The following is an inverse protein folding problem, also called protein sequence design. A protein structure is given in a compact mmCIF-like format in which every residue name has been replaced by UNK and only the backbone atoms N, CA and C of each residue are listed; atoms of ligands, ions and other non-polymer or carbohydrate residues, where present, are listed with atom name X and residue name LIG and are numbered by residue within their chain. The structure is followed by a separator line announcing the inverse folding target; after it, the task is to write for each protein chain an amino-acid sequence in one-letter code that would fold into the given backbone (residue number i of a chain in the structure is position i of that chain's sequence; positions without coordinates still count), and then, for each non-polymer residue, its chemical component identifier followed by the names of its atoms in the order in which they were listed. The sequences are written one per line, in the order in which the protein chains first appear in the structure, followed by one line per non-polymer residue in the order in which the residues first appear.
data_IF_730268039213
#
_entry.id   IF_730268039213
#
_cell.length_a   1.000
_cell.length_b   1.000
_cell.length_c   1.000
_cell.angle_alpha   90.00
_cell.angle_beta   90.00
_cell.angle_gamma   90.00
#
_symmetry.space_group_name_H-M   'P 1'
#
loop_
_entity.id
_entity.type
_entity.pdbx_description
1 polymer ?
#
# COMPACT_ATOMS: atom_id res chain seq x y z
N UNK A 1 -23.71 -1.00 1.34
CA UNK A 1 -23.05 -1.64 0.12
C UNK A 1 -22.66 -2.73 0.88
N UNK A 2 -22.10 -4.15 0.11
CA UNK A 2 -21.42 -5.13 0.43
C UNK A 2 -19.62 -5.05 0.07
N UNK A 3 -18.92 -5.38 1.11
CA UNK A 3 -17.86 -5.47 0.28
C UNK A 3 -16.85 -6.81 1.92
N UNK A 4 -15.41 -7.43 0.77
CA UNK A 4 -15.42 -8.41 1.44
C UNK A 4 -13.79 -8.43 2.07
N UNK A 5 -13.65 -8.61 3.12
CA UNK A 5 -12.69 -8.69 4.46
C UNK A 5 -11.51 -8.43 3.43
N UNK A 6 -10.05 -7.79 3.39
CA UNK A 6 -9.01 -7.96 3.07
C UNK A 6 -8.89 -7.07 1.21
N UNK A 7 -10.35 -6.16 0.91
CA UNK A 7 -10.12 -5.44 0.26
C UNK A 7 -9.74 -3.96 0.75
N UNK A 8 -9.49 -2.70 -0.24
CA UNK A 8 -9.51 -1.75 0.08
C UNK A 8 -11.11 -1.09 -0.43
N UNK A 9 -11.18 0.37 0.23
CA UNK A 9 -12.54 1.04 -0.19
C UNK A 9 -12.39 1.19 -1.35
N UNK A 10 -11.53 1.71 -2.39
CA UNK A 10 -11.36 1.94 -3.41
C UNK A 10 -11.59 0.73 -4.67
N UNK A 11 -11.42 -0.56 -4.20
CA UNK A 11 -11.56 -1.67 -4.92
C UNK A 11 -12.99 -2.11 -4.80
N UNK A 12 -13.77 -2.17 -3.26
CA UNK A 12 -14.81 -2.23 -2.62
C UNK A 12 -16.28 -1.11 -4.03
N UNK A 13 -15.29 -0.24 -3.92
CA UNK A 13 -16.22 0.98 -4.89
C UNK A 13 -16.07 0.77 -6.65
N UNK A 14 -15.10 0.63 -6.40
CA UNK A 14 -14.99 0.23 -8.18
C UNK A 14 -16.26 -1.01 -8.54
N UNK A 15 -15.83 -2.09 -7.89
CA UNK A 15 -16.24 -3.42 -8.26
C UNK A 15 -17.56 -3.33 -8.01
N UNK A 16 -18.44 -2.05 -7.94
CA UNK A 16 -20.20 -2.35 -7.94
C UNK A 16 -20.37 -0.86 -8.70
N UNK A 17 -19.26 -0.46 -9.81
CA UNK A 17 -19.04 0.06 -10.54
C UNK A 17 -19.19 1.67 -10.52
N UNK A 18 -18.44 2.25 -9.20
CA UNK A 18 -18.34 3.35 -8.83
C UNK A 18 -17.06 4.20 -9.06
N UNK A 19 -16.37 4.49 -10.35
CA UNK A 19 -15.24 4.85 -11.03
C UNK A 19 -14.56 6.14 -10.42
N UNK A 20 -15.75 7.06 -10.35
CA UNK A 20 -15.19 8.66 -9.87
C UNK A 20 -15.24 8.71 -8.58
N UNK A 21 -14.13 9.09 -7.83
CA UNK A 21 -14.10 8.85 -6.19
C UNK A 21 -13.91 11.00 -5.91
N UNK A 22 -13.60 11.43 -6.70
CA UNK A 22 -13.38 12.72 -6.67
C UNK A 22 -13.01 14.00 -7.83
N UNK A 23 -13.01 15.09 -7.42
CA UNK A 23 -13.28 15.99 -7.86
C UNK A 23 -11.21 16.86 -8.47
N UNK A 24 -11.13 17.55 -9.19
CA UNK A 24 -9.97 18.07 -8.73
C UNK A 24 -10.13 19.43 -8.08
N UNK A 25 -9.25 20.23 -8.20
CA UNK A 25 -9.47 21.50 -6.94
C UNK A 25 -9.72 22.27 -7.77
N UNK A 26 -8.92 22.73 -8.81
CA UNK A 26 -8.76 23.48 -9.26
C UNK A 26 -9.84 23.80 -10.52
N UNK A 27 -9.89 22.47 -11.67
CA UNK A 27 -10.46 22.06 -12.64
C UNK A 27 -12.13 21.67 -12.46
N UNK A 28 -12.38 20.83 -11.22
CA UNK A 28 -13.33 20.51 -10.92
C UNK A 28 -13.33 18.98 -11.78
N UNK A 29 -12.34 18.85 -12.35
CA UNK A 29 -12.11 17.26 -13.41
C UNK A 29 -12.27 15.77 -12.85
N UNK A 30 -13.31 14.77 -12.86
CA UNK A 30 -13.36 13.68 -12.09
C UNK A 30 -11.77 13.13 -12.20
N UNK A 31 -11.95 12.32 -10.97
CA UNK A 31 -10.47 11.22 -10.49
C UNK A 31 -11.22 9.83 -10.55
N UNK A 32 -10.20 9.29 -10.94
CA UNK A 32 -10.94 7.39 -10.43
C UNK A 32 -9.33 6.87 -9.72
N UNK A 33 -9.70 5.49 -9.97
CA UNK A 33 -8.13 5.07 -10.04
C UNK A 33 -7.44 4.83 -10.68
N UNK A 34 -5.99 5.14 -10.16
CA UNK A 34 -4.93 5.68 -11.06
C UNK A 34 -3.72 4.74 -11.17
N UNK A 35 -3.19 4.87 -9.67
CA UNK A 35 -2.13 3.82 -9.21
C UNK A 35 -2.45 2.81 -8.68
N UNK A 36 -3.41 2.78 -8.09
CA UNK A 36 -4.29 1.73 -6.81
C UNK A 36 -3.26 1.29 -5.66
N UNK A 37 -2.12 1.86 -4.96
CA UNK A 37 -1.18 1.39 -5.25
C UNK A 37 -0.68 3.28 -3.42
N UNK A 38 -1.87 3.64 -3.69
CA UNK A 38 -1.71 4.54 -2.86
C UNK A 38 -0.27 5.93 -2.73
N UNK A 39 0.02 5.68 -4.27
CA UNK A 39 1.23 7.48 -4.52
C UNK A 39 0.62 8.59 -5.43
N UNK A 40 -0.84 7.94 -5.90
CA UNK A 40 -1.37 9.05 -6.37
C UNK A 40 -2.12 10.16 -5.92
N UNK A 41 -2.67 11.10 -6.22
CA UNK A 41 -4.08 11.66 -5.50
C UNK A 41 -5.28 11.47 -5.92
N UNK A 42 -5.68 10.11 -7.42
CA UNK A 42 -6.83 10.53 -7.76
C UNK A 42 -7.58 9.27 -6.86
N UNK A 43 -7.30 8.88 -5.69
CA UNK A 43 -8.55 7.70 -5.16
C UNK A 43 -8.79 8.58 -3.35
N UNK A 44 -8.37 9.81 -3.63
CA UNK A 44 -9.14 10.96 -2.28
C UNK A 44 -10.32 10.59 -2.17
N UNK A 45 -10.95 10.64 -1.48
CA UNK A 45 -12.61 10.24 -0.73
C UNK A 45 -12.68 10.84 0.89
N UNK A 46 -13.25 11.32 1.15
CA UNK A 46 -13.93 11.28 2.52
C UNK A 46 -13.97 10.11 3.33
N UNK A 47 -13.23 9.42 4.49
CA UNK A 47 -13.47 8.37 4.75
C UNK A 47 -13.86 8.80 6.53
N UNK A 48 -15.13 8.34 6.79
CA UNK A 48 -15.41 8.58 8.46
C UNK A 48 -15.20 10.50 8.81
N UNK A 49 -15.75 11.45 7.75
CA UNK A 49 -15.13 12.61 8.24
C UNK A 49 -13.92 12.88 7.49
N UNK A 50 -12.90 12.15 7.18
CA UNK A 50 -11.67 12.48 7.27
C UNK A 50 -11.38 12.80 5.45
N UNK A 51 -10.87 13.96 5.44
CA UNK A 51 -11.10 14.62 3.62
C UNK A 51 -9.72 13.53 3.28
N UNK A 52 -9.18 14.28 1.93
CA UNK A 52 -7.91 12.95 1.51
C UNK A 52 -7.69 11.94 1.58
N UNK A 53 -8.40 11.17 2.61
CA UNK A 53 -8.48 9.42 2.68
C UNK A 53 -8.22 8.96 1.50
N UNK A 54 -6.58 8.20 1.11
CA UNK A 54 -5.85 7.53 0.25
C UNK A 54 -6.95 6.35 -0.03
N UNK A 55 -8.39 6.10 -0.12
CA UNK A 55 -8.88 5.04 -0.16
C UNK A 55 -8.26 3.69 -0.90
N UNK A 56 -7.66 3.61 -1.40
CA UNK A 56 -6.97 1.97 -2.19
C UNK A 56 -5.70 1.70 -1.11
N UNK A 57 -5.34 2.74 0.21
CA UNK A 57 -4.78 1.88 1.09
C UNK A 57 -5.42 1.40 2.12
N UNK A 58 -6.97 1.96 2.51
CA UNK A 58 -7.72 1.47 3.27
C UNK A 58 -8.29 0.06 3.52
N UNK A 59 -8.34 -0.37 4.38
CA UNK A 59 -8.94 -1.78 3.97
C UNK A 59 -10.82 -0.81 4.20
N UNK A 60 -11.41 -1.90 4.17
CA UNK A 60 -12.64 -2.22 4.16
C UNK A 60 -12.91 -2.60 5.47
N UNK A 61 -13.73 -1.78 6.42
CA UNK A 61 -14.56 -2.47 7.77
C UNK A 61 -15.82 -2.13 8.18
N UNK A 62 -16.48 -2.75 8.63
CA UNK A 62 -17.84 -2.47 9.09
C UNK A 62 -18.11 -1.10 9.50
N UNK A 63 -19.16 -0.91 9.14
CA UNK A 63 -20.05 0.35 9.57
C UNK A 63 -19.58 1.62 8.84
N UNK A 64 -18.28 1.94 7.92
CA UNK A 64 -17.46 3.02 7.31
C UNK A 64 -18.03 3.45 6.50
N UNK A 65 -18.29 4.48 6.32
CA UNK A 65 -18.77 5.73 5.92
C UNK A 65 -17.61 6.72 4.68
N UNK A 66 -18.31 6.36 3.56
CA UNK A 66 -17.21 7.21 2.54
C UNK A 66 -18.21 7.97 1.43
N UNK A 67 -17.46 9.22 1.38
CA UNK A 67 -18.30 10.51 0.24
C UNK A 67 -17.24 10.58 -0.35
N UNK A 68 -17.64 10.92 -1.71
CA UNK A 68 -16.77 11.36 -2.48
C UNK A 68 -16.32 13.16 -2.23
N UNK A 69 -15.18 13.20 -2.87
CA UNK A 69 -14.63 14.94 -2.22
C UNK A 69 -14.86 15.40 -3.74
N UNK A 70 -15.13 16.66 -3.77
CA UNK A 70 -15.17 17.76 -4.36
C UNK A 70 -14.20 18.99 -4.35
N UNK A 71 -13.42 18.98 -4.73
CA UNK A 71 -12.59 20.82 -4.99
C UNK A 71 -11.93 20.69 -3.12
N UNK A 72 -10.86 21.50 -2.25
CA UNK A 72 -10.89 21.73 -1.30
C UNK A 72 -11.70 21.01 -0.23
N UNK A 73 -11.29 20.34 0.82
CA UNK A 73 -11.71 20.13 1.58
C UNK A 73 -11.10 20.35 3.17
N UNK A 74 -11.71 21.11 4.07
CA UNK A 74 -11.24 21.50 5.27
C UNK A 74 -11.28 20.43 6.58
N UNK A 75 -10.01 20.33 7.19
CA UNK A 75 -10.23 18.80 8.14
C UNK A 75 -11.42 19.27 8.66
N UNK A 76 -11.58 17.95 9.64
CA UNK A 76 -12.58 17.83 10.36
C UNK A 76 -11.65 19.10 11.32
N UNK A 77 -13.01 19.50 12.35
CA UNK A 77 -12.81 20.47 13.29
C UNK A 77 -12.40 19.97 14.70
N UNK A 78 -12.49 18.76 14.88
CA UNK A 78 -11.56 17.88 15.86
C UNK A 78 -10.80 16.74 15.55
N UNK A 79 -9.89 16.60 16.41
CA UNK A 79 -9.35 15.20 15.98
C UNK A 79 -10.00 14.19 16.47
N UNK A 80 -9.81 12.99 15.20
CA UNK A 80 -10.61 12.24 14.75
C UNK A 80 -10.08 11.04 15.72
N UNK A 81 -8.79 10.74 16.21
CA UNK A 81 -8.55 10.07 17.10
C UNK A 81 -7.91 10.87 18.27
N UNK A 82 -8.70 10.43 19.49
CA UNK A 82 -8.45 11.25 20.71
C UNK A 82 -6.87 11.66 21.24
N UNK A 83 -6.51 10.03 20.89
CA UNK A 83 -5.00 9.83 21.87
C UNK A 83 -4.31 9.14 20.77
N UNK A 84 -3.32 9.59 20.54
CA UNK A 84 -1.93 8.62 19.70
C UNK A 84 -1.03 8.31 20.72
N UNK A 85 -0.90 6.60 20.94
CA UNK A 85 0.58 6.55 21.69
C UNK A 85 1.45 6.55 20.72
N UNK A 86 2.59 6.87 21.97
CA UNK A 86 3.74 7.44 21.30
C UNK A 86 4.96 6.38 21.94
N UNK A 87 5.63 5.35 21.01
CA UNK A 87 6.25 4.34 21.12
C UNK A 87 7.41 4.25 20.65
N UNK A 88 8.65 3.83 21.12
CA UNK A 88 9.96 3.47 21.51
C UNK A 88 10.43 2.39 20.78
N UNK A 89 11.21 2.09 19.87
CA UNK A 89 11.76 1.15 19.59
C UNK A 89 13.09 0.67 18.86
N UNK A 90 13.50 0.02 19.96
CA UNK A 90 15.35 -0.60 19.43
C UNK A 90 15.09 -1.51 19.09
N UNK A 91 16.06 -1.94 18.08
CA UNK A 91 16.19 -3.02 16.90
C UNK A 91 17.57 -2.89 16.46
N UNK A 92 18.09 -4.11 15.87
CA UNK A 92 19.22 -4.14 15.00
C UNK A 92 19.21 -3.65 13.67
N UNK A 93 18.19 -3.80 13.21
CA UNK A 93 18.45 -3.94 11.42
C UNK A 93 16.70 -3.21 11.80
N UNK A 94 16.39 -1.96 11.04
CA UNK A 94 15.02 -1.50 10.49
C UNK A 94 15.12 -1.77 8.98
N UNK A 95 14.11 -2.44 8.32
CA UNK A 95 13.82 -2.69 7.00
C UNK A 95 12.51 -1.70 6.68
N UNK A 96 12.74 -0.90 5.65
CA UNK A 96 11.15 -0.06 5.12
C UNK A 96 10.79 -0.40 3.98
N UNK A 97 10.09 -1.16 3.54
CA UNK A 97 9.46 -1.86 2.96
C UNK A 97 9.02 -3.66 2.90
N UNK A 98 7.77 -4.00 3.27
CA UNK A 98 7.66 -5.24 3.10
C UNK A 98 7.45 -5.84 1.91
N UNK A 99 7.90 -5.76 0.61
CA UNK A 99 8.02 -6.22 -0.73
C UNK A 99 9.29 -7.69 -0.68
N UNK A 100 9.06 -8.12 -1.61
CA UNK A 100 10.10 -9.27 -2.32
C UNK A 100 11.33 -8.51 -1.07
N UNK A 101 11.99 -8.09 -1.11
CA UNK A 101 13.19 -7.75 -1.28
C UNK A 101 13.70 -7.12 0.15
N UNK A 102 12.58 -6.46 0.62
CA UNK A 102 12.29 -6.57 2.22
C UNK A 102 11.85 -7.72 3.29
N UNK A 103 11.27 -8.86 2.35
CA UNK A 103 10.81 -9.74 3.02
C UNK A 103 12.51 -10.85 2.79
N UNK A 104 12.97 -11.12 1.83
CA UNK A 104 13.97 -11.63 1.88
C UNK A 104 15.45 -11.44 2.56
N UNK A 105 15.12 -10.07 2.86
CA UNK A 105 16.60 -9.46 3.62
C UNK A 105 16.10 -9.74 5.24
N UNK A 106 14.62 -9.71 5.64
CA UNK A 106 14.37 -10.00 7.22
C UNK A 106 14.81 -11.08 7.23
N UNK A 107 14.34 -12.52 5.99
CA UNK A 107 14.35 -13.88 6.92
C UNK A 107 15.90 -14.13 6.84
N UNK A 108 16.91 -13.47 5.70
CA UNK A 108 18.28 -13.33 5.89
C UNK A 108 19.06 -13.21 7.86
N UNK A 109 18.49 -12.06 7.32
CA UNK A 109 19.21 -11.13 8.85
C UNK A 109 18.18 -11.93 10.38
N UNK A 110 17.52 -12.19 10.38
CA UNK A 110 16.42 -12.92 11.74
C UNK A 110 17.24 -14.50 11.45
N UNK A 111 17.42 -15.09 10.79
CA UNK A 111 18.24 -16.62 10.60
C UNK A 111 19.62 -16.18 11.16
N UNK A 112 19.96 -14.86 11.17
CA UNK A 112 21.74 -14.86 11.27
C UNK A 112 21.65 -14.63 12.86
N UNK A 113 20.35 -14.20 13.54
CA UNK A 113 20.25 -13.93 15.04
C UNK A 113 20.11 -12.32 14.69
N UNK A 114 19.79 -11.62 14.34
CA UNK A 114 19.37 -10.03 14.37
C UNK A 114 18.28 -9.77 14.85
N UNK A 115 18.04 -9.00 15.52
CA UNK A 115 16.25 -8.82 15.95
C UNK A 115 15.93 -7.59 14.67
N UNK A 116 14.99 -7.96 13.81
CA UNK A 116 14.86 -7.21 12.87
C UNK A 116 12.79 -6.61 13.12
N UNK A 117 12.61 -5.09 12.72
CA UNK A 117 11.68 -4.77 12.19
C UNK A 117 11.84 -4.33 10.94
N UNK A 118 10.63 -4.70 10.40
CA UNK A 118 9.88 -4.57 9.07
C UNK A 118 8.77 -3.71 9.20
N UNK A 119 8.30 -2.57 8.40
CA UNK A 119 7.76 -1.35 8.30
C UNK A 119 7.26 -1.44 6.85
N UNK A 120 6.16 -1.56 6.70
CA UNK A 120 5.13 -1.22 5.37
C UNK A 120 3.78 -0.10 5.62
N UNK A 121 3.69 0.43 4.85
CA UNK A 121 2.57 1.06 4.78
C UNK A 121 1.04 0.35 3.88
N UNK A 122 1.24 -1.09 3.67
CA UNK A 122 0.00 -1.29 2.98
C UNK A 122 -0.23 -2.35 4.23
N UNK A 123 -1.50 -2.96 4.36
CA UNK A 123 -2.22 -3.47 5.30
C UNK A 123 -1.78 -5.03 4.82
N UNK A 124 -1.54 -5.07 3.87
CA UNK A 124 -0.32 -6.52 3.19
C UNK A 124 0.83 -6.73 3.09
N UNK A 125 1.68 -7.74 3.19
CA UNK A 125 2.88 -7.87 3.11
C UNK A 125 3.20 -8.29 1.78
N UNK A 126 4.01 -8.22 1.12
CA UNK A 126 4.24 -8.92 -0.12
C UNK A 126 4.80 -7.60 -1.34
N UNK A 127 4.14 -6.91 -0.99
CA UNK A 127 4.65 -5.73 -2.13
C UNK A 127 3.84 -6.08 -3.50
N UNK A 128 4.80 -5.97 -4.97
CA UNK A 128 4.39 -6.26 -5.96
C UNK A 128 3.97 -7.80 -6.33
N UNK A 129 4.82 -8.89 -5.42
CA UNK A 129 4.27 -9.93 -5.70
C UNK A 129 2.98 -10.40 -5.73
N UNK A 130 2.23 -9.85 -4.83
CA UNK A 130 0.61 -10.06 -4.61
C UNK A 130 -0.23 -9.99 -5.96
N UNK A 131 0.57 -9.06 -6.96
CA UNK A 131 -0.32 -8.89 -8.24
C UNK A 131 0.69 -10.09 -9.24
N UNK A 132 1.39 -10.93 -8.84
CA UNK A 132 1.98 -11.45 -10.16
C UNK A 132 1.70 -12.54 -10.66
N UNK A 133 0.68 -12.85 -11.31
CA UNK A 133 -0.36 -14.19 -11.21
C UNK A 133 0.05 -15.60 -12.31
N UNK A 134 1.74 -14.68 -12.93
CA UNK A 134 2.17 -15.65 -13.89
C UNK A 134 3.23 -16.28 -12.83
N UNK A 135 3.10 -17.37 -13.71
CA UNK A 135 4.55 -18.46 -13.04
C UNK A 135 5.73 -18.06 -13.28
N UNK A 136 6.85 -18.12 -11.98
CA UNK A 136 8.14 -18.07 -12.20
C UNK A 136 8.88 -18.56 -13.00
N UNK A 137 10.06 -18.96 -13.52
CA UNK A 137 10.70 -19.59 -14.18
C UNK A 137 12.17 -19.72 -13.18
N UNK A 138 12.83 -20.69 -13.67
CA UNK A 138 13.96 -20.99 -12.70
C UNK A 138 14.25 -22.42 -11.69
N UNK A 139 15.08 -22.34 -10.98
CA UNK A 139 15.07 -23.48 -10.09
C UNK A 139 14.28 -23.58 -8.90
N UNK A 140 13.93 -24.46 -8.12
CA UNK A 140 12.24 -24.84 -7.35
C UNK A 140 13.10 -23.95 -6.13
N UNK A 141 14.46 -23.88 -5.78
CA UNK A 141 14.61 -23.04 -4.94
C UNK A 141 14.94 -21.90 -4.96
N UNK A 142 14.50 -21.20 -6.12
CA UNK A 142 14.35 -19.93 -6.83
C UNK A 142 12.38 -20.01 -6.71
N UNK A 143 12.31 -20.74 -6.51
CA UNK A 143 10.09 -20.56 -6.60
C UNK A 143 10.14 -20.58 -8.22
N UNK A 144 10.79 -21.66 -8.60
CA UNK A 144 10.62 -22.29 -10.24
C UNK A 144 9.14 -22.77 -10.20
N UNK A 145 7.97 -22.46 -11.55
CA UNK A 145 6.99 -22.90 -11.10
C UNK A 145 5.45 -21.99 -10.46
N UNK A 146 5.91 -21.43 -8.81
CA UNK A 146 5.03 -21.23 -8.63
C UNK A 146 5.01 -19.22 -9.08
N UNK A 147 3.50 -19.19 -9.14
CA UNK A 147 3.00 -17.86 -8.98
C UNK A 147 3.35 -16.62 -8.06
N UNK A 148 3.66 -15.24 -8.25
CA UNK A 148 4.49 -14.43 -7.34
C UNK A 148 3.42 -14.30 -6.01
N UNK A 149 2.09 -14.43 -5.56
CA UNK A 149 1.28 -14.20 -4.78
C UNK A 149 1.36 -15.39 -3.80
N UNK A 150 1.84 -16.85 -4.50
CA UNK A 150 1.95 -17.75 -3.72
C UNK A 150 3.66 -17.48 -3.32
N UNK A 151 4.75 -16.99 -3.52
CA UNK A 151 6.14 -17.03 -3.43
C UNK A 151 5.53 -15.43 -2.17
N UNK A 152 4.94 -14.73 -2.33
CA UNK A 152 4.85 -13.19 -1.29
C UNK A 152 3.99 -14.31 0.55
N UNK A 153 3.07 -15.43 -0.13
CA UNK A 153 2.32 -16.09 0.79
C UNK A 153 3.27 -16.72 1.73
N UNK A 154 4.30 -17.42 1.19
CA UNK A 154 5.33 -18.27 1.32
C UNK A 154 6.13 -17.24 2.21
N UNK A 155 6.33 -16.08 1.79
CA UNK A 155 7.73 -15.21 2.50
C UNK A 155 7.05 -14.65 3.94
N UNK A 156 5.80 -14.57 3.59
CA UNK A 156 5.07 -14.18 4.69
C UNK A 156 4.90 -15.33 5.78
N UNK A 157 4.54 -16.76 5.69
CA UNK A 157 4.04 -17.46 6.46
C UNK A 157 5.76 -17.60 7.29
N UNK A 158 6.57 -17.70 6.69
CA UNK A 158 8.42 -18.18 6.95
C UNK A 158 8.45 -16.31 8.46
N UNK A 159 8.07 -15.51 7.65
CA UNK A 159 8.80 -14.40 8.05
C UNK A 159 7.91 -14.56 10.14
N UNK A 160 6.93 -14.53 9.77
CA UNK A 160 5.70 -14.85 10.91
C UNK A 160 6.21 -15.78 11.70
N UNK A 161 6.91 -16.81 11.47
CA UNK A 161 6.98 -17.80 12.05
C UNK A 161 8.66 -17.63 13.07
N UNK A 162 9.06 -16.43 12.81
CA UNK A 162 10.40 -15.87 13.45
C UNK A 162 10.57 -14.79 14.52
N UNK A 163 10.66 -15.37 15.64
CA UNK A 163 10.15 -14.61 17.03
C UNK A 163 10.74 -13.66 17.20
N UNK A 164 11.57 -13.12 16.46
CA UNK A 164 12.97 -12.03 16.50
C UNK A 164 12.58 -10.79 15.21
N UNK A 165 11.33 -11.21 14.59
CA UNK A 165 11.29 -10.13 13.63
C UNK A 165 9.86 -9.65 14.29
N UNK A 166 9.18 -8.50 13.87
CA UNK A 166 8.47 -7.34 14.07
C UNK A 166 7.97 -6.91 13.03
N UNK A 167 6.72 -7.00 13.15
CA UNK A 167 5.92 -6.66 11.62
C UNK A 167 5.24 -5.21 12.00
N UNK A 168 4.91 -4.09 11.52
CA UNK A 168 4.41 -3.08 11.33
C UNK A 168 3.87 -3.01 10.27
N UNK A 169 2.55 -3.17 9.90
CA UNK A 169 1.59 -2.87 8.28
C UNK A 169 1.14 -1.86 8.84
N UNK A 170 0.33 -1.07 8.12
CA UNK A 170 -0.77 0.24 7.64
C UNK A 170 0.27 1.77 8.46
N UNK A 171 1.67 1.27 8.26
CA UNK A 171 2.90 2.21 9.29
C UNK A 171 3.62 2.58 7.83
N UNK A 172 3.90 4.38 7.45
CA UNK A 172 4.83 5.07 7.00
C UNK A 172 5.76 5.22 7.65
N UNK A 173 6.97 4.75 7.38
CA UNK A 173 8.24 5.74 7.12
C UNK A 173 8.12 6.96 7.08
N UNK A 174 8.34 8.04 7.03
CA UNK A 174 7.99 9.35 6.74
C UNK A 174 9.51 10.22 7.26
N UNK A 175 10.18 9.76 7.68
CA UNK A 175 11.64 10.67 8.16
C UNK A 175 12.89 9.38 8.94
N UNK A 176 13.78 9.38 7.95
CA UNK A 176 15.59 8.86 8.49
C UNK A 176 16.21 10.24 9.05
N UNK A 177 16.04 10.69 10.76
CA UNK A 177 16.88 12.02 11.16
C UNK A 177 18.27 11.95 12.00
N UNK A 178 18.92 12.81 11.70
CA UNK A 178 20.22 13.17 12.51
C UNK A 178 20.47 11.99 13.55
N UNK A 179 20.87 11.08 13.42
CA UNK A 179 21.45 10.02 14.84
C UNK A 179 21.01 8.99 14.70
N UNK A 180 20.26 8.65 13.00
CA UNK A 180 20.00 7.52 13.01
C UNK A 180 18.68 7.21 13.34
N UNK A 181 18.25 8.00 13.64
CA UNK A 181 16.89 7.48 14.85
C UNK A 181 15.50 8.07 13.24
N UNK A 182 14.76 6.91 12.95
CA UNK A 182 13.64 7.03 12.24
C UNK A 182 11.97 6.93 13.22
N UNK A 183 11.22 7.66 12.59
CA UNK A 183 10.35 8.39 12.89
C UNK A 183 8.90 7.67 11.79
N UNK A 184 8.33 6.72 12.22
CA UNK A 184 7.02 6.23 11.65
C UNK A 184 5.63 6.27 12.29
N UNK A 185 4.68 6.28 11.41
CA UNK A 185 3.34 6.17 11.62
C UNK A 185 1.88 5.88 11.52
N UNK A 186 1.32 5.25 12.48
CA UNK A 186 0.18 4.44 11.67
C UNK A 186 -0.78 5.09 12.15
N UNK A 187 -2.50 4.81 11.86
CA UNK A 187 -3.55 5.50 12.52
C UNK A 187 -3.86 6.19 13.83
N UNK A 188 -3.26 5.49 14.58
CA UNK A 188 -3.17 5.89 16.34
C UNK A 188 -1.58 5.33 16.69
N UNK A 189 -0.67 5.31 16.22
CA UNK A 189 0.76 5.20 17.37
C UNK A 189 1.92 6.25 16.25
N UNK A 190 2.63 6.71 16.78
CA UNK A 190 4.03 7.32 16.53
C UNK A 190 4.89 6.20 17.27
N UNK A 191 6.12 6.00 16.17
CA UNK A 191 7.02 5.30 16.63
C UNK A 191 8.31 6.33 16.49
N UNK A 192 9.23 5.81 17.50
CA UNK A 192 10.30 6.69 17.70
C UNK A 192 11.15 5.19 17.14
N UNK A 193 12.18 5.05 16.11
CA UNK A 193 12.85 3.57 16.01
C UNK A 193 14.30 4.26 15.60
N UNK A 194 15.11 3.15 16.70
CA UNK A 194 16.65 3.27 16.37
C UNK A 194 16.72 1.87 16.44
N UNK A 195 17.06 1.84 14.76
CA UNK A 195 17.96 0.84 14.32
C UNK A 195 19.41 0.92 14.67
N UNK A 196 20.52 0.13 14.67
CA UNK A 196 21.39 -0.04 14.17
C UNK A 196 21.57 -0.11 12.36
N UNK A 197 21.20 -0.54 12.02
CA UNK A 197 21.30 -0.21 10.39
C UNK A 197 20.15 -0.04 9.75
N UNK A 198 19.72 0.57 8.33
CA UNK A 198 18.41 0.79 7.95
C UNK A 198 18.76 -0.09 6.46
N UNK A 199 17.82 -0.74 6.12
CA UNK A 199 17.43 -1.37 4.87
C UNK A 199 16.33 -0.49 4.05
N UNK A 200 16.86 0.42 3.14
CA UNK A 200 15.90 0.93 2.29
C UNK A 200 15.30 -0.38 1.33
N UNK A 201 13.83 -0.98 1.20
CA UNK A 201 13.09 -2.03 0.49
C UNK A 201 12.00 -1.39 -0.50
N UNK A 202 12.14 0.54 -0.53
CA UNK A 202 10.36 1.06 -0.37
C UNK A 202 10.06 0.72 -1.49
N UNK A 203 10.71 0.23 -2.92
CA UNK A 203 10.38 -0.41 -4.41
C UNK A 203 10.77 0.47 -4.66
N UNK A 204 9.68 1.00 -6.32
CA UNK A 204 9.66 1.71 -7.32
C UNK A 204 7.96 1.97 -7.64
N UNK A 205 7.69 3.65 -7.98
CA UNK A 205 6.44 3.73 -8.69
C UNK A 205 6.40 3.67 -9.69
N UNK A 206 5.40 3.86 -10.46
CA UNK A 206 5.22 3.58 -12.09
C UNK A 206 5.46 4.85 -12.80
N UNK A 207 6.10 5.58 -14.51
CA UNK A 207 6.45 6.84 -14.23
C UNK A 207 4.48 6.71 -15.30
N UNK A 208 3.66 7.57 -14.91
CA UNK A 208 2.55 8.07 -15.80
C UNK A 208 2.79 8.55 -16.90
N UNK A 209 2.50 8.41 -18.20
CA UNK A 209 2.38 9.03 -18.88
C UNK A 209 2.00 10.88 -19.40
N UNK A 210 2.33 11.13 -19.91
CA UNK A 210 1.87 12.64 -20.36
C UNK A 210 0.97 12.90 -21.36
N UNK A 211 0.01 13.07 -21.37
CA UNK A 211 -0.81 13.66 -22.50
C UNK A 211 -2.37 14.47 -22.53
N UNK A 212 -2.96 14.68 -23.11
CA UNK A 212 -4.07 15.36 -22.82
C UNK A 212 -5.35 14.44 -22.38
N UNK A 213 -5.92 15.18 -21.30
CA UNK A 213 -6.54 14.24 -20.52
C UNK A 213 -6.16 13.02 -20.03
N UNK A 214 -5.32 12.62 -19.74
CA UNK A 214 -4.33 11.67 -18.69
C UNK A 214 -4.72 11.39 -17.51
N UNK A 215 -5.98 12.44 -16.99
CA UNK A 215 -6.45 12.24 -15.14
C UNK A 215 -7.81 12.03 -15.55
N UNK A 216 -8.57 11.84 -15.94
CA UNK A 216 -9.65 11.23 -16.26
C UNK A 216 -10.01 9.66 -15.73
N UNK A 217 -10.86 9.20 -15.24
CA UNK A 217 -11.62 8.04 -14.85
C UNK A 217 -11.53 7.43 -16.19
N UNK A 218 -10.85 5.78 -15.94
CA UNK A 218 -10.63 4.94 -17.06
C UNK A 218 -9.08 5.16 -17.70
N UNK A 219 -8.85 6.11 -17.41
CA UNK A 219 -7.10 6.23 -17.44
C UNK A 219 -6.38 5.87 -16.34
N UNK A 220 -5.52 4.78 -16.20
CA UNK A 220 -5.05 4.31 -15.32
C UNK A 220 -3.43 3.53 -15.64
N UNK A 221 -2.56 3.39 -14.51
CA UNK A 221 -1.43 2.61 -14.76
C UNK A 221 -1.22 1.49 -14.83
N UNK A 222 -0.66 0.79 -15.13
CA UNK A 222 -0.47 -0.79 -15.81
C UNK A 222 -0.34 -1.44 -14.48
N UNK A 223 0.27 -0.91 -13.30
CA UNK A 223 0.66 -0.99 -12.15
C UNK A 223 -0.88 -1.13 -11.32
N UNK A 224 -1.80 -0.48 -11.86
CA UNK A 224 -3.18 -0.26 -11.00
C UNK A 224 -3.80 -0.95 -11.43
N UNK A 225 -3.67 -1.28 -12.67
CA UNK A 225 -4.71 -2.21 -13.31
C UNK A 225 -4.94 -3.76 -13.37
N UNK A 226 -3.17 -3.93 -12.58
CA UNK A 226 -2.90 -5.37 -12.17
C UNK A 226 -3.27 -5.04 -10.97
N UNK A 227 -3.17 -4.42 -9.90
CA UNK A 227 -3.79 -4.12 -8.77
C UNK A 227 -4.87 -4.85 -8.71
N UNK A 228 -5.98 -4.08 -9.83
CA UNK A 228 -7.65 -4.51 -9.49
C UNK A 228 -8.22 -5.32 -10.22
N UNK A 229 -7.36 -6.03 -11.03
CA UNK A 229 -7.38 -7.88 -11.46
C UNK A 229 -6.48 -8.75 -10.81
N UNK A 230 -5.70 -8.14 -10.94
CA UNK A 230 -4.56 -9.79 -10.45
C UNK A 230 -5.05 -9.70 -8.54
N UNK A 231 -4.89 -8.96 -7.99
CA UNK A 231 -4.72 -8.55 -6.60
C UNK A 231 -6.37 -9.28 -6.14
N UNK A 232 -7.66 -7.74 -6.76
CA UNK A 232 -8.80 -8.05 -6.34
C UNK A 232 -9.69 -9.05 -7.30
N UNK A 233 -9.21 -9.27 -8.05
CA UNK A 233 -10.18 -10.46 -9.14
C UNK A 233 -11.28 -9.40 -9.95
N UNK A 234 -11.17 -7.98 -9.81
CA UNK A 234 -12.01 -6.88 -10.73
C UNK A 234 -11.66 -6.83 -12.12
N UNK A 235 -12.58 -6.39 -12.79
CA UNK A 235 -11.94 -6.16 -14.23
C UNK A 235 -11.77 -4.53 -14.45
N UNK A 236 -10.82 -4.21 -14.95
CA UNK A 236 -10.40 -2.52 -14.96
C UNK A 236 -10.80 -2.10 -16.27
N UNK A 237 -12.20 -3.01 -16.95
CA UNK A 237 -13.01 -2.22 -18.31
C UNK A 237 -13.23 -3.48 -19.18
N UNK A 238 -14.56 -3.00 -19.92
CA UNK A 238 -14.81 -3.92 -21.06
C UNK A 238 -13.81 -4.01 -22.30
N UNK A 239 -12.83 -2.49 -22.53
CA UNK A 239 -12.24 -2.25 -23.59
C UNK A 239 -11.23 -1.98 -22.94
N UNK A 240 -9.78 -2.36 -23.51
CA UNK A 240 -8.34 -1.37 -23.25
C UNK A 240 -7.65 -1.31 -24.60
N UNK A 241 -7.12 -0.13 -24.06
CA UNK A 241 -5.66 0.52 -24.95
C UNK A 241 -4.84 0.81 -23.95
N UNK A 242 -3.57 0.00 -24.57
CA UNK A 242 -2.37 -0.08 -23.68
C UNK A 242 -0.92 0.89 -24.26
N UNK A 243 -0.73 1.95 -23.65
CA UNK A 243 0.40 2.33 -23.75
C UNK A 243 1.71 2.73 -23.27
N UNK A 244 2.84 2.29 -23.81
CA UNK A 244 3.85 2.17 -22.56
C UNK A 244 5.29 1.62 -23.12
N UNK A 245 6.42 1.55 -22.88
CA UNK A 245 7.48 1.08 -23.18
C UNK A 245 8.26 0.03 -22.22
#
# INVERSE_FOLDING_TARGET
MEAYEGESIAIALYAIGIDVFSWSPKLGRPRGPLCMIGKCSSCFMIVDGVPNTKTCRFPVREGLRVERQRGWTTPPPKPIIDEVESLEIKTDVLIIGGGPAGLEAASILSKSGFNVVIVDEHFKLGGQLLKQTHKFFGSVDLFGGMRGFQIAEAYVKNLLSQPNIRVLTETVVYGVFRGGVVSAVSPNKYYLIKPRAVIAATGAQEKLLEFPNNDLPGVMGAGGAQTIMNEYGVKPGERALVVGS
#
